data_IF_750426949324
#
_entry.id   IF_750426949324
#
_cell.length_a   1.000
_cell.length_b   1.000
_cell.length_c   1.000
_cell.angle_alpha   90.00
_cell.angle_beta   90.00
_cell.angle_gamma   90.00
#
_symmetry.space_group_name_H-M   'P 1'
#
loop_
_entity.id
_entity.type
_entity.pdbx_description
1 polymer ?
#
# COMPACT_ATOMS: atom_id res chain seq x y z
N UNK A 1 32.41 18.54 -98.78
CA UNK A 1 33.05 17.02 -98.60
C UNK A 1 32.84 17.09 -96.91
N UNK A 2 32.02 16.18 -96.16
CA UNK A 2 31.61 14.54 -96.21
C UNK A 2 31.52 13.97 -95.26
N UNK A 3 30.33 13.73 -94.67
CA UNK A 3 29.93 12.74 -93.53
C UNK A 3 31.06 12.51 -92.53
N UNK A 4 30.64 12.20 -91.43
CA UNK A 4 29.79 11.05 -90.85
C UNK A 4 29.43 11.09 -89.27
N UNK A 5 28.60 10.67 -88.69
CA UNK A 5 27.68 10.69 -87.37
C UNK A 5 28.46 9.02 -86.64
N UNK A 6 28.79 9.21 -85.61
CA UNK A 6 28.91 7.41 -84.71
C UNK A 6 28.78 8.32 -83.32
N UNK A 7 27.73 8.37 -82.64
CA UNK A 7 26.97 7.05 -82.00
C UNK A 7 27.23 6.60 -80.84
N UNK A 8 26.48 7.09 -79.59
CA UNK A 8 25.91 6.44 -78.26
C UNK A 8 27.27 6.38 -77.00
N UNK A 9 26.80 6.60 -75.67
CA UNK A 9 25.95 5.99 -75.13
C UNK A 9 25.87 6.77 -73.71
N UNK A 10 24.40 6.72 -73.50
CA UNK A 10 23.89 7.25 -72.56
C UNK A 10 24.36 6.49 -70.79
N UNK A 11 24.83 6.39 -69.99
CA UNK A 11 24.97 6.00 -68.96
C UNK A 11 24.24 6.26 -67.90
N UNK A 12 23.15 5.65 -67.93
CA UNK A 12 21.58 5.79 -66.83
C UNK A 12 22.25 5.17 -65.15
N UNK A 13 22.52 6.15 -64.89
CA UNK A 13 23.14 6.05 -63.25
C UNK A 13 21.34 5.63 -62.39
N UNK A 14 21.41 4.42 -62.41
CA UNK A 14 19.82 3.89 -61.50
C UNK A 14 20.28 4.43 -60.05
N UNK A 15 20.00 5.45 -59.15
CA UNK A 15 19.97 5.98 -57.97
C UNK A 15 19.37 4.94 -57.10
N UNK A 16 20.06 3.87 -56.85
CA UNK A 16 19.43 2.86 -55.72
C UNK A 16 19.20 3.81 -54.35
N UNK A 17 17.92 4.11 -54.14
CA UNK A 17 17.25 4.54 -52.89
C UNK A 17 17.41 3.30 -51.78
N UNK A 18 18.49 2.92 -51.06
CA UNK A 18 18.42 2.24 -50.23
C UNK A 18 17.80 2.12 -49.02
N UNK A 19 16.33 1.66 -48.66
CA UNK A 19 15.78 2.29 -47.79
C UNK A 19 16.32 1.45 -46.24
N UNK A 20 16.92 1.61 -45.44
CA UNK A 20 17.34 1.60 -44.13
C UNK A 20 16.05 1.40 -43.53
N UNK A 21 15.52 -0.31 -43.42
CA UNK A 21 14.59 -0.37 -42.55
C UNK A 21 15.41 -0.44 -40.98
N UNK A 22 15.61 0.27 -40.06
CA UNK A 22 15.62 0.38 -38.75
C UNK A 22 14.67 -0.97 -37.87
N UNK A 23 15.39 -1.74 -37.86
CA UNK A 23 14.52 -3.05 -37.04
C UNK A 23 14.66 -2.35 -35.70
N UNK A 24 13.86 -1.70 -35.31
CA UNK A 24 13.94 -1.53 -33.87
C UNK A 24 13.64 -2.70 -32.86
N UNK A 25 14.19 -3.80 -32.22
CA UNK A 25 13.94 -4.58 -31.84
C UNK A 25 12.87 -4.09 -30.81
N UNK A 26 11.58 -4.72 -31.14
CA UNK A 26 10.61 -4.44 -30.33
C UNK A 26 11.34 -5.23 -28.73
N UNK A 27 11.78 -5.18 -27.58
CA UNK A 27 12.24 -5.73 -26.63
C UNK A 27 10.94 -5.73 -25.89
N UNK A 28 10.17 -6.85 -26.35
CA UNK A 28 9.22 -7.24 -25.44
C UNK A 28 9.13 -7.44 -24.03
N UNK A 29 8.66 -6.65 -23.24
CA UNK A 29 9.08 -6.52 -21.53
C UNK A 29 7.52 -7.33 -21.77
N UNK A 30 7.61 -8.60 -21.69
CA UNK A 30 6.37 -9.45 -20.68
C UNK A 30 6.52 -9.26 -19.55
N UNK A 31 6.38 -7.76 -19.02
CA UNK A 31 5.90 -8.20 -17.69
C UNK A 31 4.36 -9.03 -17.43
N UNK A 32 4.55 -9.98 -16.75
CA UNK A 32 3.91 -10.98 -16.69
C UNK A 32 3.04 -10.14 -15.96
N UNK A 33 1.83 -10.12 -16.02
CA UNK A 33 0.88 -9.36 -15.95
C UNK A 33 0.11 -10.03 -14.68
N UNK A 34 0.62 -9.80 -13.13
CA UNK A 34 0.77 -10.43 -11.87
C UNK A 34 -0.99 -9.99 -11.81
N UNK A 35 -1.92 -11.05 -11.20
CA UNK A 35 -3.64 -10.61 -10.82
C UNK A 35 -3.35 -9.43 -10.41
N UNK A 36 -4.50 -8.82 -10.53
CA UNK A 36 -4.72 -7.38 -10.24
C UNK A 36 -5.05 -7.24 -8.56
N UNK A 37 -4.69 -8.78 -8.06
CA UNK A 37 -5.19 -8.88 -6.48
C UNK A 37 -4.87 -10.41 -6.20
N UNK A 38 -3.57 -10.78 -5.65
CA UNK A 38 -3.30 -11.71 -5.11
C UNK A 38 -3.60 -12.81 -3.15
N UNK A 39 -4.78 -13.18 -3.41
CA UNK A 39 -4.62 -13.56 -1.46
C UNK A 39 -3.67 -13.71 -0.55
N UNK A 40 -3.03 -14.27 -1.18
CA UNK A 40 -1.42 -14.89 -0.79
C UNK A 40 -0.64 -13.87 -0.77
N UNK A 41 -0.40 -12.95 -1.33
CA UNK A 41 0.83 -11.63 -1.60
C UNK A 41 -0.02 -10.25 -2.19
N UNK A 42 -0.53 -9.61 -1.10
CA UNK A 42 -1.72 -8.03 -0.95
C UNK A 42 -0.63 -6.96 -1.05
N UNK A 43 0.71 -7.06 -0.32
CA UNK A 43 1.57 -5.59 -0.27
C UNK A 43 2.72 -6.44 -0.31
N UNK A 44 4.07 -6.24 -0.12
CA UNK A 44 5.27 -6.24 0.32
C UNK A 44 5.81 -5.65 1.57
N UNK A 45 6.23 -6.43 2.39
CA UNK A 45 7.21 -5.93 3.82
C UNK A 45 7.35 -4.45 3.37
N UNK A 46 8.16 -4.58 1.88
CA UNK A 46 9.61 -3.32 2.17
C UNK A 46 8.20 -2.21 1.58
N UNK A 47 7.14 -2.41 1.12
CA UNK A 47 5.96 -1.63 0.63
C UNK A 47 5.35 -1.01 2.20
N UNK A 48 5.26 -1.84 3.17
CA UNK A 48 4.16 -2.16 4.30
C UNK A 48 5.25 -1.29 5.49
N UNK A 49 6.39 -1.56 5.41
CA UNK A 49 7.23 -1.02 6.88
C UNK A 49 7.66 -0.16 6.46
N UNK A 50 7.94 0.16 4.75
CA UNK A 50 9.05 1.52 4.74
C UNK A 50 8.35 2.80 5.29
N UNK A 51 8.79 3.48 6.44
CA UNK A 51 8.37 5.03 6.85
C UNK A 51 8.70 5.98 5.85
N UNK A 52 9.87 6.18 5.31
CA UNK A 52 10.48 6.48 4.69
C UNK A 52 9.61 7.06 3.20
N UNK A 53 8.31 6.25 2.69
CA UNK A 53 7.70 6.08 1.26
C UNK A 53 7.14 7.58 1.01
N UNK A 54 6.59 7.84 1.84
CA UNK A 54 6.45 9.77 1.78
C UNK A 54 7.05 10.89 2.71
N UNK A 55 7.35 11.66 2.67
CA UNK A 55 7.90 12.45 3.67
C UNK A 55 6.49 13.36 4.02
N UNK A 56 6.47 14.32 4.90
CA UNK A 56 5.49 15.24 5.70
C UNK A 56 4.82 15.76 4.32
N UNK A 57 5.33 16.57 3.59
CA UNK A 57 5.15 17.57 2.69
C UNK A 57 5.00 16.92 1.60
N UNK A 58 5.32 15.61 1.59
CA UNK A 58 4.56 14.64 -0.01
C UNK A 58 3.04 14.36 0.38
N UNK A 59 2.97 13.62 1.84
CA UNK A 59 1.65 13.70 2.55
C UNK A 59 0.60 14.67 2.59
N UNK A 60 1.34 15.89 3.09
CA UNK A 60 0.43 17.25 2.54
C UNK A 60 -0.07 17.76 1.36
N UNK A 61 0.88 17.53 0.26
CA UNK A 61 0.62 17.38 -1.31
C UNK A 61 -0.36 16.96 -1.69
N UNK A 62 0.06 15.32 -1.23
CA UNK A 62 -1.54 14.19 -1.39
C UNK A 62 -2.52 14.63 -1.06
N UNK A 63 -2.53 14.67 0.32
CA UNK A 63 -4.05 15.11 0.75
C UNK A 63 -4.84 16.48 0.21
N UNK A 64 -4.22 17.23 0.12
CA UNK A 64 -4.24 18.44 -0.33
C UNK A 64 -5.13 18.60 -2.24
N UNK A 65 -4.21 17.36 -2.75
CA UNK A 65 -5.11 16.75 -4.44
C UNK A 65 -5.85 15.75 -4.43
N UNK A 66 -6.39 15.40 -2.91
CA UNK A 66 -7.68 15.03 -2.80
C UNK A 66 -9.04 15.30 -2.83
N UNK A 67 -10.00 15.26 -3.81
CA UNK A 67 -11.12 15.90 -3.43
C UNK A 67 -12.15 15.54 -2.40
N UNK A 68 -12.49 16.68 -1.93
CA UNK A 68 -13.12 17.12 -0.77
C UNK A 68 -14.48 17.09 -0.23
N UNK A 69 -15.47 16.35 0.08
CA UNK A 69 -16.59 16.81 0.19
C UNK A 69 -16.91 16.57 1.92
N UNK A 70 -16.35 17.39 2.82
CA UNK A 70 -16.46 17.41 4.25
C UNK A 70 -17.95 17.20 4.72
N UNK A 71 -18.74 16.55 6.09
CA UNK A 71 -19.83 16.31 6.57
C UNK A 71 -19.79 17.23 7.86
N UNK A 72 -21.00 17.11 8.44
CA UNK A 72 -20.89 17.89 9.93
C UNK A 72 -19.60 19.01 10.43
N UNK A 73 -19.45 20.09 9.11
CA UNK A 73 -18.53 20.97 9.31
C UNK A 73 -17.45 20.68 10.09
N UNK A 74 -16.43 19.80 10.20
CA UNK A 74 -15.31 19.42 9.92
C UNK A 74 -14.90 19.69 8.64
N UNK A 75 -13.00 19.96 9.01
CA UNK A 75 -12.20 20.37 7.83
C UNK A 75 -11.90 19.14 7.06
N UNK A 76 -11.69 19.79 6.01
CA UNK A 76 -11.00 18.64 4.51
C UNK A 76 -9.61 17.57 5.80
N UNK A 77 -9.18 16.82 5.67
CA UNK A 77 -8.05 16.41 6.44
C UNK A 77 -6.73 16.59 5.61
N UNK A 78 -6.37 17.56 4.63
CA UNK A 78 -5.77 18.20 4.71
C UNK A 78 -5.31 19.81 5.22
N UNK A 79 -6.68 20.32 6.06
CA UNK A 79 -6.72 21.17 6.94
C UNK A 79 -7.02 20.63 8.02
N UNK A 80 -7.20 19.66 8.17
CA UNK A 80 -7.71 19.75 9.36
C UNK A 80 -5.85 19.52 10.82
N UNK A 81 -6.60 19.35 12.22
CA UNK A 81 -5.40 19.88 13.01
C UNK A 81 -6.25 19.28 14.36
N UNK A 82 -5.42 19.06 15.02
CA UNK A 82 -5.29 17.81 16.43
C UNK A 82 -4.22 18.39 17.69
N UNK A 83 -4.39 19.07 18.40
CA UNK A 83 -3.50 18.74 19.50
C UNK A 83 -2.71 17.12 19.86
N UNK A 84 -2.12 16.44 19.98
CA UNK A 84 -1.04 15.35 20.36
C UNK A 84 -0.28 15.43 22.06
N UNK A 85 -0.82 14.07 22.43
CA UNK A 85 -0.03 14.30 23.94
C UNK A 85 1.61 13.39 23.25
N UNK A 86 1.73 13.68 24.88
CA UNK A 86 3.18 12.84 24.21
C UNK A 86 2.89 11.13 24.62
N UNK A 87 3.72 10.25 24.39
CA UNK A 87 3.42 8.82 24.11
C UNK A 87 4.73 8.31 24.38
N UNK A 88 5.15 7.26 25.93
CA UNK A 88 6.02 6.52 25.75
C UNK A 88 6.43 5.63 24.73
N UNK A 89 7.84 5.31 24.44
CA UNK A 89 7.72 4.41 23.59
C UNK A 89 7.75 3.28 24.45
N UNK A 90 7.07 2.12 23.11
CA UNK A 90 6.70 0.86 23.14
C UNK A 90 7.87 0.03 22.67
N UNK A 91 8.38 -0.40 23.44
CA UNK A 91 9.57 -1.82 22.87
C UNK A 91 8.88 -2.23 21.68
N UNK A 92 9.62 -2.68 20.76
CA UNK A 92 9.95 -3.50 19.64
C UNK A 92 8.49 -2.80 18.62
N UNK A 93 7.48 -2.27 19.00
CA UNK A 93 6.42 -1.29 18.33
C UNK A 93 6.61 0.03 17.64
N UNK A 94 6.66 1.21 19.16
CA UNK A 94 6.58 2.50 18.67
C UNK A 94 7.40 3.13 19.36
N UNK A 95 8.47 4.28 18.74
CA UNK A 95 8.93 4.76 19.61
C UNK A 95 8.73 5.80 20.42
N UNK A 96 9.18 6.64 21.30
CA UNK A 96 8.44 7.63 21.99
C UNK A 96 7.92 8.79 21.14
N UNK A 97 6.85 9.42 20.75
CA UNK A 97 6.39 10.48 20.55
C UNK A 97 6.41 11.96 21.29
N UNK A 98 6.55 13.06 21.01
CA UNK A 98 6.35 14.06 21.90
C UNK A 98 5.08 15.20 21.29
N UNK A 99 4.01 15.21 22.21
CA UNK A 99 3.52 16.03 22.01
C UNK A 99 3.35 17.47 21.66
N UNK A 100 2.24 17.89 20.76
CA UNK A 100 2.38 19.13 19.63
C UNK A 100 1.01 19.80 19.79
N UNK A 101 0.88 21.11 19.70
CA UNK A 101 -0.28 21.93 19.34
C UNK A 101 -0.27 21.72 18.20
N UNK A 102 -1.48 22.10 17.82
CA UNK A 102 -2.44 22.51 16.57
C UNK A 102 -1.81 21.97 15.17
N UNK A 103 -1.38 20.50 15.72
CA UNK A 103 -0.36 19.47 14.78
C UNK A 103 -1.16 19.13 13.71
N UNK A 104 -0.93 19.22 12.76
CA UNK A 104 -1.51 19.23 11.05
C UNK A 104 -1.58 17.80 10.77
N UNK A 105 -2.53 17.07 10.54
CA UNK A 105 -2.85 15.40 10.24
C UNK A 105 -1.57 14.98 9.46
N UNK A 106 -1.23 15.64 8.51
CA UNK A 106 -0.15 15.12 7.77
C UNK A 106 1.58 14.65 8.86
N UNK A 107 1.20 15.86 9.49
CA UNK A 107 2.67 15.86 10.51
C UNK A 107 2.18 14.57 11.11
N UNK A 108 0.97 14.23 11.87
CA UNK A 108 0.36 13.06 12.51
C UNK A 108 0.82 11.88 12.38
N UNK A 109 0.87 11.39 10.72
CA UNK A 109 0.79 10.63 9.74
C UNK A 109 2.37 10.30 9.78
N UNK A 110 2.74 11.51 9.29
CA UNK A 110 4.50 11.56 9.29
C UNK A 110 5.50 10.57 10.37
N UNK A 111 5.05 11.53 11.28
CA UNK A 111 5.29 10.93 12.74
C UNK A 111 5.02 9.62 13.47
N UNK A 112 3.34 9.18 13.06
CA UNK A 112 3.73 7.76 13.64
C UNK A 112 4.82 6.77 12.75
N UNK A 113 3.95 7.46 11.68
CA UNK A 113 4.91 6.23 10.58
C UNK A 113 6.21 5.92 11.01
N UNK A 114 6.87 7.07 11.10
CA UNK A 114 8.48 6.82 11.38
C UNK A 114 8.61 6.32 13.10
N UNK A 115 7.62 6.71 13.70
CA UNK A 115 8.23 6.12 15.08
C UNK A 115 7.75 4.99 15.49
N UNK A 116 7.03 4.05 14.37
CA UNK A 116 6.17 2.81 14.43
C UNK A 116 6.81 1.93 12.91
N UNK A 117 7.74 2.28 12.22
CA UNK A 117 8.41 1.64 11.30
C UNK A 117 6.95 1.25 10.45
N UNK A 118 6.37 2.33 9.83
CA UNK A 118 5.18 1.60 9.19
C UNK A 118 4.88 2.80 7.76
N UNK A 119 4.49 2.40 6.40
CA UNK A 119 4.41 3.02 5.51
C UNK A 119 3.23 4.21 5.86
N UNK A 120 3.60 5.67 5.49
CA UNK A 120 2.46 6.45 5.52
C UNK A 120 1.60 6.28 4.32
N UNK A 121 2.05 5.61 3.06
CA UNK A 121 1.01 4.82 2.44
C UNK A 121 0.09 3.98 2.69
N UNK A 122 0.15 3.09 3.55
CA UNK A 122 -0.33 2.05 4.14
C UNK A 122 -1.47 3.10 5.30
N UNK A 123 -0.61 4.29 5.74
CA UNK A 123 -1.69 4.69 6.98
C UNK A 123 -3.17 5.16 6.35
N UNK A 124 -2.53 5.79 4.88
CA UNK A 124 -3.14 7.03 4.09
C UNK A 124 -4.19 6.15 3.46
N UNK A 125 -4.07 5.16 2.91
CA UNK A 125 -5.17 3.82 2.70
C UNK A 125 -6.06 3.52 3.36
N UNK A 126 -5.26 3.12 4.83
CA UNK A 126 -6.42 2.40 5.89
C UNK A 126 -7.29 3.56 6.30
N UNK A 127 -6.94 5.03 6.30
CA UNK A 127 -7.68 5.95 6.93
C UNK A 127 -8.79 6.38 5.84
N UNK A 128 -8.72 6.11 4.35
CA UNK A 128 -9.80 6.37 3.28
C UNK A 128 -10.90 4.69 3.67
N UNK A 129 -9.81 3.67 3.78
CA UNK A 129 -10.97 2.64 3.74
C UNK A 129 -12.02 2.40 4.79
N UNK A 130 -11.59 2.70 6.00
CA UNK A 130 -12.19 2.55 7.04
C UNK A 130 -13.55 3.79 7.20
N UNK A 131 -12.85 4.96 7.02
CA UNK A 131 -13.54 6.02 7.42
C UNK A 131 -13.55 7.22 6.20
N UNK A 132 -13.18 6.87 5.02
CA UNK A 132 -13.32 7.94 4.06
C UNK A 132 -12.51 9.37 4.05
N UNK A 133 -11.81 9.17 4.92
CA UNK A 133 -11.14 10.79 5.43
C UNK A 133 -10.74 11.63 4.62
N UNK A 134 -10.22 11.05 3.82
CA UNK A 134 -8.96 11.33 2.75
C UNK A 134 -10.57 12.27 1.41
N UNK A 135 -11.89 11.42 1.26
CA UNK A 135 -12.86 12.20 0.48
C UNK A 135 -14.50 12.85 1.13
N UNK A 136 -14.39 12.10 2.07
CA UNK A 136 -15.75 12.96 2.85
C UNK A 136 -15.92 12.42 4.30
N UNK A 137 -14.60 13.56 5.16
CA UNK A 137 -14.81 13.31 6.31
C UNK A 137 -15.55 13.49 6.87
N UNK A 138 -16.17 13.21 8.29
CA UNK A 138 -17.31 13.26 9.52
C UNK A 138 -17.08 13.33 10.80
N UNK A 139 -17.33 14.17 11.26
CA UNK A 139 -16.98 14.09 12.98
C UNK A 139 -16.95 12.90 13.03
N UNK A 140 -17.84 11.62 13.42
CA UNK A 140 -17.18 10.22 13.46
C UNK A 140 -16.22 9.69 12.75
N UNK A 141 -16.31 9.64 11.77
CA UNK A 141 -14.66 9.46 11.09
C UNK A 141 -13.75 9.90 11.70
N UNK A 142 -13.39 10.95 12.33
CA UNK A 142 -12.11 11.52 12.86
C UNK A 142 -12.21 10.86 14.32
N UNK A 143 -13.23 10.15 14.91
CA UNK A 143 -13.45 9.79 16.40
C UNK A 143 -12.68 8.34 15.66
N UNK A 144 -13.21 7.84 14.89
CA UNK A 144 -12.88 6.27 14.51
C UNK A 144 -11.86 6.19 13.24
N UNK A 145 -11.07 7.16 13.36
CA UNK A 145 -10.48 7.03 12.22
C UNK A 145 -9.84 5.64 11.18
N UNK A 146 -9.59 4.47 11.57
CA UNK A 146 -8.85 3.46 11.01
C UNK A 146 -9.31 2.41 11.69
N UNK A 147 -11.19 2.54 12.36
CA UNK A 147 -11.78 1.18 12.62
C UNK A 147 -11.10 0.96 13.59
N UNK A 148 -9.71 1.40 14.49
CA UNK A 148 -9.52 0.76 16.11
C UNK A 148 -10.24 0.63 16.82
N UNK A 149 -10.50 -0.69 17.09
CA UNK A 149 -10.89 -0.99 18.87
C UNK A 149 -13.02 -0.56 18.63
N UNK A 150 -12.77 -0.86 16.92
CA UNK A 150 -14.37 -0.58 16.89
C UNK A 150 -14.81 -2.72 16.39
N UNK A 151 -15.45 -3.63 17.40
CA UNK A 151 -16.16 -4.85 16.76
C UNK A 151 -17.02 -4.57 16.36
N UNK A 152 -17.51 -5.16 15.04
CA UNK A 152 -19.01 -5.14 14.38
C UNK A 152 -19.72 -5.54 15.50
N UNK A 153 -19.71 -6.44 16.27
CA UNK A 153 -20.72 -6.83 17.56
C UNK A 153 -20.75 -6.24 18.86
N UNK A 154 -20.07 -4.89 18.87
CA UNK A 154 -20.44 -3.96 19.99
C UNK A 154 -19.78 -2.33 20.06
N UNK A 155 -20.06 -2.00 20.94
CA UNK A 155 -19.71 -0.35 21.29
C UNK A 155 -18.18 0.04 20.78
N UNK A 156 -17.87 0.55 19.81
CA UNK A 156 -16.41 1.37 19.95
C UNK A 156 -15.61 1.59 21.36
N UNK A 157 -14.22 1.14 21.70
CA UNK A 157 -14.16 2.04 22.89
C UNK A 157 -13.19 3.19 22.92
N UNK A 158 -14.13 4.21 23.42
CA UNK A 158 -14.19 5.32 23.62
C UNK A 158 -12.41 5.85 23.73
N UNK A 159 -11.73 5.30 24.65
CA UNK A 159 -10.77 5.65 25.10
C UNK A 159 -9.86 5.31 23.82
N UNK A 160 -10.10 5.07 22.81
CA UNK A 160 -9.20 5.38 21.38
C UNK A 160 -9.39 6.22 20.81
N UNK A 161 -11.05 7.06 21.04
CA UNK A 161 -11.42 8.17 19.83
C UNK A 161 -10.38 8.86 19.63
N UNK A 162 -10.61 9.72 19.28
CA UNK A 162 -9.71 11.07 17.56
C UNK A 162 -8.30 10.52 16.89
N UNK A 163 -8.18 11.67 16.50
CA UNK A 163 -7.37 11.43 14.84
C UNK A 163 -5.93 10.31 15.45
N UNK A 164 -5.54 11.06 16.19
CA UNK A 164 -3.83 10.91 16.47
C UNK A 164 -4.07 9.69 17.31
N UNK A 165 -4.88 9.28 17.85
CA UNK A 165 -5.39 8.20 18.96
C UNK A 165 -5.44 6.88 17.90
N UNK A 166 -6.15 6.86 17.05
CA UNK A 166 -6.30 5.80 15.95
C UNK A 166 -5.31 5.61 14.72
N UNK A 167 -4.64 6.42 14.58
CA UNK A 167 -3.68 6.55 13.31
C UNK A 167 -2.21 5.57 14.26
N UNK A 168 -1.74 5.93 15.80
CA UNK A 168 -1.14 5.64 16.47
C UNK A 168 -1.71 4.18 16.85
N UNK A 169 -2.69 3.81 16.93
CA UNK A 169 -2.85 2.60 17.27
C UNK A 169 -3.29 1.31 16.10
N UNK A 170 -3.89 1.78 15.12
CA UNK A 170 -3.40 0.94 14.13
C UNK A 170 -2.29 1.23 13.94
N UNK A 171 -1.32 1.68 13.76
CA UNK A 171 0.54 1.44 13.47
C UNK A 171 1.04 0.63 14.30
N UNK A 172 0.33 1.19 15.46
CA UNK A 172 0.93 0.15 16.79
C UNK A 172 0.74 -1.34 16.40
N UNK A 173 -0.80 -1.91 16.39
CA UNK A 173 -1.03 -3.21 16.12
C UNK A 173 -0.79 -3.50 15.01
N UNK A 174 -0.05 -3.13 13.89
CA UNK A 174 0.34 -3.48 12.78
C UNK A 174 1.87 -4.31 13.52
N UNK A 175 2.93 -3.12 14.49
CA UNK A 175 3.71 -3.08 15.05
C UNK A 175 3.53 -5.05 15.98
N UNK A 176 2.29 -4.55 16.25
CA UNK A 176 2.62 -6.04 17.51
C UNK A 176 1.82 -7.45 17.16
N UNK A 177 1.38 -7.30 15.45
CA UNK A 177 1.25 -8.74 14.85
C UNK A 177 2.50 -8.86 14.04
N UNK A 178 3.47 -8.15 14.03
CA UNK A 178 4.90 -8.45 13.18
C UNK A 178 5.30 -8.68 14.26
N UNK A 179 5.76 -8.35 15.46
CA UNK A 179 6.35 -8.76 16.86
C UNK A 179 5.95 -10.12 17.88
N UNK A 180 4.51 -10.23 17.89
CA UNK A 180 4.19 -11.20 18.39
C UNK A 180 3.33 -12.36 17.44
N UNK A 181 3.78 -12.93 16.26
CA UNK A 181 3.03 -13.52 15.27
C UNK A 181 2.37 -14.94 15.71
N UNK A 182 2.73 -15.23 16.43
CA UNK A 182 2.46 -16.39 17.11
C UNK A 182 1.28 -16.60 18.00
N UNK A 183 0.56 -15.21 18.34
CA UNK A 183 -0.33 -14.47 18.84
C UNK A 183 -1.89 -14.52 18.74
N UNK A 184 -1.56 -14.39 16.99
CA UNK A 184 -2.36 -13.71 15.87
C UNK A 184 -2.77 -14.70 15.31
N UNK A 185 -4.07 -14.93 14.41
CA UNK A 185 -5.14 -15.94 14.06
C UNK A 185 -4.56 -15.87 12.66
N UNK A 186 -3.80 -15.36 11.83
CA UNK A 186 -3.26 -15.44 10.64
C UNK A 186 -1.75 -15.09 10.95
N UNK A 187 -1.06 -15.97 9.75
CA UNK A 187 0.58 -15.66 10.01
C UNK A 187 1.03 -15.94 8.31
N UNK A 188 2.51 -16.25 8.17
CA UNK A 188 3.49 -16.73 7.19
C UNK A 188 3.39 -17.93 6.97
N UNK A 189 2.44 -18.60 5.51
CA UNK A 189 2.12 -20.15 5.23
C UNK A 189 0.48 -19.96 5.35
N UNK A 190 0.55 -21.16 5.41
CA UNK A 190 -1.16 -21.82 4.70
C UNK A 190 -2.11 -21.59 6.23
N UNK A 191 -3.00 -20.56 5.71
CA UNK A 191 -4.37 -20.35 6.76
C UNK A 191 -5.71 -20.76 6.10
N UNK A 192 -6.48 -21.10 6.78
CA UNK A 192 -7.58 -21.28 5.99
C UNK A 192 -8.30 -19.46 6.56
N UNK A 193 -8.67 -18.90 5.63
CA UNK A 193 -9.59 -17.75 6.01
C UNK A 193 -11.01 -17.38 5.32
N UNK A 194 -11.63 -16.80 6.05
CA UNK A 194 -13.14 -16.75 5.35
C UNK A 194 -13.43 -15.82 4.46
N UNK A 195 -14.35 -15.81 3.35
CA UNK A 195 -14.96 -15.25 2.97
C UNK A 195 -16.00 -13.78 3.53
N UNK A 196 -16.59 -14.35 4.80
CA UNK A 196 -17.43 -13.16 5.13
C UNK A 196 -17.10 -13.36 6.45
N UNK A 197 -18.14 -12.97 7.72
CA UNK A 197 -18.02 -13.09 9.34
C UNK A 197 -19.38 -14.54 9.19
N UNK A 198 -20.10 -14.27 8.30
CA UNK A 198 -20.76 -15.43 8.04
C UNK A 198 -20.28 -16.90 7.65
N UNK A 199 -20.21 -17.53 8.33
CA UNK A 199 -19.28 -18.89 8.16
C UNK A 199 -20.03 -19.69 7.19
N UNK A 200 -21.11 -19.72 6.67
CA UNK A 200 -21.63 -20.09 5.31
C UNK A 200 -21.55 -20.10 4.05
N UNK A 201 -20.82 -18.86 4.18
CA UNK A 201 -20.40 -18.08 3.06
C UNK A 201 -18.98 -19.09 3.18
N UNK A 202 -18.38 -19.95 3.60
CA UNK A 202 -17.20 -20.39 3.62
C UNK A 202 -15.70 -19.70 3.62
N UNK A 203 -14.74 -20.70 3.18
CA UNK A 203 -13.56 -20.65 3.37
C UNK A 203 -12.76 -20.56 2.60
N UNK A 204 -10.83 -20.37 2.23
CA UNK A 204 -10.26 -21.45 1.48
C UNK A 204 -9.13 -20.90 2.03
N UNK A 205 -7.96 -21.73 1.42
CA UNK A 205 -6.78 -22.03 2.27
C UNK A 205 -5.88 -20.82 1.17
N UNK A 206 -5.16 -20.38 2.02
CA UNK A 206 -4.96 -19.05 1.55
C UNK A 206 -3.09 -19.15 1.98
N UNK A 207 -2.11 -19.18 1.22
CA UNK A 207 -0.70 -19.32 1.43
C UNK A 207 -0.24 -18.08 1.62
N UNK A 208 0.15 -17.46 2.63
CA UNK A 208 0.61 -15.76 3.26
C UNK A 208 1.79 -16.05 2.85
N UNK A 209 2.38 -14.79 1.86
CA UNK A 209 3.98 -15.00 1.69
C UNK A 209 4.78 -13.84 2.40
N UNK A 210 3.75 -13.18 3.08
CA UNK A 210 5.20 -12.45 3.73
C UNK A 210 4.27 -11.72 5.53
N UNK A 211 5.19 -11.05 6.05
CA UNK A 211 4.31 -10.60 7.53
C UNK A 211 3.29 -9.38 7.47
N UNK A 212 3.93 -8.83 5.88
CA UNK A 212 2.57 -7.54 5.95
C UNK A 212 1.59 -7.83 5.46
N UNK A 213 1.52 -9.07 4.70
CA UNK A 213 0.05 -10.01 4.37
C UNK A 213 -0.79 -9.84 5.59
N UNK A 214 0.17 -11.16 6.24
CA UNK A 214 -0.22 -11.82 7.22
C UNK A 214 -0.92 -10.24 8.60
N UNK A 215 -0.32 -8.90 8.33
CA UNK A 215 -0.84 -8.23 9.45
C UNK A 215 -2.07 -7.42 8.54
N UNK A 216 -2.36 -7.53 7.46
CA UNK A 216 -3.23 -7.05 6.75
C UNK A 216 -4.75 -7.94 7.31
N UNK A 217 -4.42 -9.09 7.17
CA UNK A 217 -5.22 -9.96 7.33
C UNK A 217 -6.24 -10.48 8.99
N UNK A 218 -4.89 -10.28 9.95
CA UNK A 218 -5.12 -9.62 11.42
C UNK A 218 -5.88 -8.35 11.55
N UNK A 219 -5.34 -7.32 10.47
CA UNK A 219 -6.42 -6.33 10.44
C UNK A 219 -7.95 -6.04 10.07
N UNK A 220 -8.57 -6.45 8.95
CA UNK A 220 -9.47 -7.01 8.37
C UNK A 220 -9.44 -8.94 7.81
N UNK A 221 -10.14 -9.34 8.55
CA UNK A 221 -9.95 -10.58 8.64
C UNK A 221 -11.15 -11.40 7.50
N UNK A 222 -11.17 -11.18 6.26
CA UNK A 222 -11.57 -11.77 4.69
C UNK A 222 -10.64 -11.32 4.05
N UNK A 223 -11.17 -12.54 3.12
CA UNK A 223 -10.62 -12.97 2.03
C UNK A 223 -11.61 -12.16 0.64
N UNK A 224 -11.69 -11.77 -0.09
CA UNK A 224 -12.45 -11.55 -1.18
C UNK A 224 -12.57 -13.12 -2.37
N UNK A 225 -14.44 -13.61 -2.44
CA UNK A 225 -14.33 -14.54 -3.41
C UNK A 225 -14.35 -13.86 -4.65
N UNK A 226 -15.04 -15.20 -5.71
CA UNK A 226 -15.14 -14.85 -6.86
C UNK A 226 -15.60 -14.16 -7.52
N UNK A 227 -17.38 -14.15 -6.48
CA UNK A 227 -18.03 -12.70 -6.89
C UNK A 227 -17.19 -11.39 -6.91
N UNK A 228 -16.98 -10.58 -5.87
CA UNK A 228 -16.42 -10.06 -5.37
C UNK A 228 -15.00 -9.63 -6.60
N UNK A 229 -14.10 -10.72 -6.38
CA UNK A 229 -13.53 -10.45 -7.71
C UNK A 229 -13.89 -10.03 -8.99
N UNK A 230 -14.69 -10.70 -9.50
CA UNK A 230 -15.45 -10.13 -10.41
C UNK A 230 -16.17 -8.78 -10.86
N UNK A 231 -16.71 -8.63 -9.47
CA UNK A 231 -17.44 -7.02 -9.42
C UNK A 231 -16.08 -6.00 -8.02
N UNK A 232 -14.87 -5.37 -8.57
CA UNK A 232 -14.63 -5.00 -7.72
C UNK A 232 -15.09 -3.30 -6.95
N UNK A 233 -15.29 -2.79 -7.27
CA UNK A 233 -16.38 -1.98 -7.24
C UNK A 233 -17.94 -2.21 -6.83
N UNK A 234 -18.71 -3.38 -6.84
CA UNK A 234 -19.71 -3.64 -6.11
C UNK A 234 -20.42 -3.16 -7.45
N UNK A 235 -22.44 -3.39 -6.67
CA UNK A 235 -22.52 -4.72 -5.72
C UNK A 235 -21.83 -5.62 -6.01
N UNK A 236 -21.80 -6.59 -4.76
CA UNK A 236 -21.71 -8.07 -5.43
C UNK A 236 -22.80 -8.87 -4.19
N UNK A 237 -22.48 -10.40 -4.29
CA UNK A 237 -23.58 -10.79 -3.36
C UNK A 237 -22.99 -10.98 -2.04
N UNK A 238 -24.42 -11.80 -1.21
CA UNK A 238 -24.42 -12.10 0.06
C UNK A 238 -22.68 -12.13 0.72
N UNK A 239 -22.09 -13.39 0.30
CA UNK A 239 -21.52 -13.28 0.65
C UNK A 239 -19.71 -13.01 -0.09
N UNK A 240 -19.68 -11.15 0.21
CA UNK A 240 -18.59 -10.40 -0.43
C UNK A 240 -18.36 -9.63 0.19
N UNK A 241 -16.97 -9.91 0.65
CA UNK A 241 -15.98 -8.68 1.26
C UNK A 241 -14.78 -8.09 0.64
N UNK A 242 -14.58 -6.76 0.95
CA UNK A 242 -14.17 -6.18 -0.30
C UNK A 242 -12.83 -5.55 0.72
N UNK A 243 -12.56 -5.74 1.92
CA UNK A 243 -11.63 -5.33 2.77
C UNK A 243 -10.22 -5.12 1.82
N UNK A 244 -9.62 -6.35 1.60
CA UNK A 244 -7.94 -6.11 1.80
C UNK A 244 -8.18 -6.20 0.16
N UNK A 245 -9.16 -6.11 -0.77
CA UNK A 245 -9.39 -5.96 -2.05
C UNK A 245 -9.47 -4.58 -2.26
N UNK A 246 -10.14 -3.56 -2.00
CA UNK A 246 -9.92 -2.34 -1.35
C UNK A 246 -8.97 -1.40 -1.29
N UNK A 247 -7.84 -2.40 -0.06
CA UNK A 247 -6.64 -2.07 0.11
C UNK A 247 -5.43 -1.88 -0.56
N UNK A 248 -5.62 -2.98 -1.63
CA UNK A 248 -4.75 -3.49 -2.86
C UNK A 248 -5.46 -2.50 -3.64
N UNK A 249 -6.54 -2.05 -4.36
CA UNK A 249 -6.77 -1.53 -5.13
C UNK A 249 -6.89 0.23 -5.16
N UNK A 250 -6.98 0.33 -4.07
CA UNK A 250 -6.21 2.20 -3.94
C UNK A 250 -4.60 2.00 -3.39
N UNK A 251 -4.56 1.36 -2.71
CA UNK A 251 -2.93 1.21 -2.61
C UNK A 251 -2.19 1.69 -4.43
N UNK A 252 -2.96 0.81 -5.35
CA UNK A 252 -2.29 0.56 -6.73
C UNK A 252 -3.07 1.97 -7.44
N UNK A 253 -4.02 2.32 -7.27
CA UNK A 253 -4.81 3.51 -7.93
C UNK A 253 -3.62 4.99 -7.47
N UNK A 254 -3.27 4.91 -6.15
CA UNK A 254 -2.50 6.09 -5.63
C UNK A 254 -0.92 6.04 -5.78
N UNK A 255 -0.45 5.10 -5.47
CA UNK A 255 0.87 4.97 -5.56
C UNK A 255 1.87 4.00 -6.65
N UNK A 256 0.87 3.01 -6.94
CA UNK A 256 1.46 2.07 -8.18
C UNK A 256 1.58 0.61 -6.92
N UNK A 257 2.16 -0.57 -7.83
CA UNK A 257 2.41 -1.73 -7.35
C UNK A 257 2.44 -1.54 -5.64
N UNK A 258 1.19 -2.26 -4.87
CA UNK A 258 2.25 -2.66 -3.62
C UNK A 258 2.90 -3.75 -3.56
N UNK A 259 2.95 -4.40 -4.36
CA UNK A 259 3.97 -5.67 -4.59
C UNK A 259 5.43 -4.92 -4.81
N UNK A 260 5.47 -3.59 -5.26
CA UNK A 260 6.99 -2.95 -5.41
C UNK A 260 8.43 -3.18 -4.54
N UNK A 261 9.08 -3.74 -4.21
CA UNK A 261 10.48 -3.84 -4.02
C UNK A 261 11.21 -3.09 -3.96
N UNK A 262 12.13 -1.82 -3.37
CA UNK A 262 13.31 -0.89 -3.68
C UNK A 262 14.51 -2.19 -3.66
N UNK A 263 15.22 -1.75 -4.48
CA UNK A 263 16.53 -1.93 -4.85
C UNK A 263 17.10 -3.64 -5.04
N UNK A 264 15.69 -4.53 -5.26
CA UNK A 264 14.87 -6.26 -5.28
C UNK A 264 16.59 -6.58 -5.82
N UNK A 265 17.29 -8.14 -4.89
CA UNK A 265 18.34 -8.42 -5.10
C UNK A 265 19.72 -6.95 -5.43
N UNK A 266 19.86 -6.01 -4.62
CA UNK A 266 21.17 -4.49 -4.77
C UNK A 266 21.22 -4.67 -3.37
N UNK A 267 19.97 -5.07 -2.47
CA UNK A 267 20.18 -4.49 -0.59
C UNK A 267 20.27 -5.57 0.06
N UNK A 268 20.57 -5.51 1.56
CA UNK A 268 19.88 -6.81 2.25
C UNK A 268 18.98 -6.28 2.54
N UNK A 269 18.27 -8.02 2.72
CA UNK A 269 16.91 -8.08 3.41
C UNK A 269 16.33 -6.99 4.29
N UNK A 270 17.21 -6.36 5.43
CA UNK A 270 16.90 -5.51 6.14
C UNK A 270 16.19 -3.90 5.75
N UNK A 271 17.18 -3.81 5.05
CA UNK A 271 16.85 -2.25 4.32
C UNK A 271 15.79 -2.51 3.51
N UNK A 272 15.30 -3.71 2.85
CA UNK A 272 13.83 -4.06 2.49
C UNK A 272 12.74 -3.99 3.59
N UNK A 273 13.07 -4.49 4.49
CA UNK A 273 12.05 -4.70 5.79
C UNK A 273 11.40 -5.97 5.93
N UNK A 274 12.26 -7.00 5.17
CA UNK A 274 11.81 -8.63 5.18
C UNK A 274 11.64 -8.94 6.20
N UNK A 275 10.55 -9.22 6.53
CA UNK A 275 10.00 -10.67 7.75
C UNK A 275 9.28 -9.16 9.08
N UNK A 276 9.46 -7.87 8.60
CA UNK A 276 8.76 -6.68 9.22
C UNK A 276 9.40 -5.91 10.19
N UNK A 277 10.12 -6.96 11.18
CA UNK A 277 10.93 -6.86 12.47
C UNK A 277 12.11 -7.59 12.59
N UNK A 278 13.09 -6.95 13.21
CA UNK A 278 14.39 -7.82 13.59
C UNK A 278 15.40 -7.99 12.74
N UNK A 279 16.30 -6.66 12.21
CA UNK A 279 17.31 -7.30 11.08
C UNK A 279 18.73 -7.56 12.30
N UNK A 280 19.34 -8.67 12.22
CA UNK A 280 20.23 -9.12 12.58
C UNK A 280 21.09 -8.84 11.88
N UNK A 281 22.26 -8.16 13.03
CA UNK A 281 23.17 -7.48 12.79
C UNK A 281 24.28 -8.22 11.71
N UNK A 282 24.34 -7.72 10.62
CA UNK A 282 24.99 -8.39 9.31
C UNK A 282 26.40 -8.09 9.91
N UNK A 283 27.09 -8.86 10.55
CA UNK A 283 28.41 -8.83 11.13
C UNK A 283 29.58 -8.86 9.66
N UNK A 284 30.47 -8.03 9.74
CA UNK A 284 30.95 -7.84 8.56
C UNK A 284 32.09 -9.12 7.64
N UNK A 285 31.93 -10.44 9.22
CA UNK A 285 33.17 -11.65 8.65
C UNK A 285 31.99 -12.90 8.76
N UNK A 286 30.84 -12.86 8.36
CA UNK A 286 30.42 -14.58 8.56
C UNK A 286 30.09 -14.93 7.47
N UNK A 287 30.56 -13.74 6.54
CA UNK A 287 29.85 -14.50 5.08
C UNK A 287 31.52 -15.05 4.38
N UNK A 288 31.46 -16.80 4.35
CA UNK A 288 32.43 -17.63 3.75
C UNK A 288 32.24 -18.37 3.07
#
# INVERSE_FOLDING_TARGET
MGFLRRRWRALSGVAALAAVFTLVPAVGVFAEQKASFDPGDIISDDSFFNPNSMTQADIQKFLAARPCKPKDGVPCLSRYRVDTPDVAASPERCTALRGQRNERASNVIARVAAACTISPRVLLVLLQKEQSLLTAPSASGYQKATGYACPDTAECDAKFFGFFNQVYRAAWQFREYTVHPGDWRYRIGKNSIQYHPDATCGTSTVTIANQATANLYNYTPYQPNAETLAKPTGPAGACSTFGNLNFSRLYNAWFGSPLAVRFAGFVPACLIYTGGFGCEPVRPFDGG
#
